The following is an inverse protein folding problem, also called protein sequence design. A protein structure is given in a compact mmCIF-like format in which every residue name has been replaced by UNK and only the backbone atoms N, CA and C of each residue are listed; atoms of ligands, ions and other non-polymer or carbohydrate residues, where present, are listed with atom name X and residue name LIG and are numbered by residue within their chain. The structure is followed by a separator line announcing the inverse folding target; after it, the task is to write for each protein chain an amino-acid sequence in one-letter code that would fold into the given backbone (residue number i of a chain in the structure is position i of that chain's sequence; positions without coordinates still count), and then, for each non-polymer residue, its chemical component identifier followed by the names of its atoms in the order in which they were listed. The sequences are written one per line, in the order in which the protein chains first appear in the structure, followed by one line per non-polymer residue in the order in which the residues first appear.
data_IF_979880862942
#
_entry.id   IF_979880862942
#
_cell.length_a   1.000
_cell.length_b   1.000
_cell.length_c   1.000
_cell.angle_alpha   90.00
_cell.angle_beta   90.00
_cell.angle_gamma   90.00
#
_symmetry.space_group_name_H-M   'P 1'
#
loop_
_entity.id
_entity.type
_entity.pdbx_description
1 polymer ?
#
# COMPACT_ATOMS: atom_id res chain seq x y z
N UNK A 1 1.84 17.08 -20.95
CA UNK A 1 0.87 17.29 -20.02
C UNK A 1 0.69 15.45 -19.19
N UNK A 2 1.13 14.62 -20.21
CA UNK A 2 1.05 13.21 -19.56
C UNK A 2 2.20 12.64 -18.55
N UNK A 3 3.68 13.48 -18.75
CA UNK A 3 4.25 13.37 -17.85
C UNK A 3 4.04 13.89 -16.23
N UNK A 4 4.02 15.03 -16.24
CA UNK A 4 3.36 15.95 -15.29
C UNK A 4 2.52 14.97 -13.98
N UNK A 5 1.41 14.41 -15.09
CA UNK A 5 0.15 13.76 -14.37
C UNK A 5 1.14 11.92 -13.66
N UNK A 6 1.91 11.44 -13.81
CA UNK A 6 2.75 10.55 -13.34
C UNK A 6 3.75 10.91 -12.38
N UNK A 7 4.25 11.94 -12.77
CA UNK A 7 5.04 12.50 -11.44
C UNK A 7 4.05 13.03 -10.03
N UNK A 8 3.22 13.52 -10.46
CA UNK A 8 2.25 14.06 -9.44
C UNK A 8 1.74 12.58 -8.58
N UNK A 9 1.26 11.47 -9.31
CA UNK A 9 1.04 10.30 -9.00
C UNK A 9 2.03 9.83 -8.03
N UNK A 10 3.01 9.11 -8.62
CA UNK A 10 4.62 9.17 -8.23
C UNK A 10 4.68 9.78 -6.70
N UNK A 11 4.51 11.32 -6.60
CA UNK A 11 4.80 12.24 -5.38
C UNK A 11 3.91 11.75 -4.13
N UNK A 12 2.08 11.33 -4.77
CA UNK A 12 1.28 11.43 -3.81
C UNK A 12 1.49 9.77 -3.36
N UNK A 13 1.69 8.91 -4.06
CA UNK A 13 2.00 7.76 -3.40
C UNK A 13 3.34 7.53 -2.38
N UNK A 14 4.35 8.14 -2.85
CA UNK A 14 5.44 8.73 -1.74
C UNK A 14 4.96 9.32 -0.67
N UNK A 15 4.27 10.37 -0.85
CA UNK A 15 3.82 10.96 0.43
C UNK A 15 2.55 10.05 1.32
N UNK A 16 2.28 9.21 1.18
CA UNK A 16 0.91 8.37 1.43
C UNK A 16 1.61 7.11 1.96
N UNK A 17 2.85 6.76 1.76
CA UNK A 17 3.96 5.78 2.17
C UNK A 17 4.63 6.49 3.60
N UNK A 18 5.29 7.23 3.19
CA UNK A 18 5.72 8.14 4.46
C UNK A 18 5.15 8.72 5.16
N UNK A 19 3.70 8.95 5.00
CA UNK A 19 2.75 9.02 6.33
C UNK A 19 2.63 7.38 6.85
N UNK A 20 2.52 6.45 5.82
CA UNK A 20 2.55 5.47 6.88
C UNK A 20 3.40 5.02 7.82
N UNK A 21 4.73 4.75 7.11
CA UNK A 21 5.85 5.15 7.79
C UNK A 21 6.02 5.63 9.08
N UNK A 22 5.66 7.03 9.01
CA UNK A 22 5.48 8.15 10.00
C UNK A 22 4.73 7.68 10.99
N UNK A 23 3.01 7.10 10.61
CA UNK A 23 2.20 6.57 12.22
C UNK A 23 2.75 5.50 12.48
N UNK A 24 3.64 4.11 11.58
CA UNK A 24 4.48 3.79 12.32
C UNK A 24 5.15 3.51 13.21
N UNK A 25 6.15 4.72 13.24
CA UNK A 25 7.31 4.69 14.24
C UNK A 25 6.71 5.97 15.28
N UNK A 26 5.95 6.79 15.13
CA UNK A 26 5.40 8.14 16.27
C UNK A 26 3.70 7.54 16.93
N UNK A 27 3.25 6.94 16.71
CA UNK A 27 2.18 6.36 17.25
C UNK A 27 1.62 6.52 18.46
N UNK A 28 3.20 5.15 18.94
CA UNK A 28 3.20 5.05 20.27
C UNK A 28 3.39 6.71 21.37
N UNK A 29 4.20 7.48 20.25
CA UNK A 29 4.89 8.71 21.46
C UNK A 29 3.57 9.55 21.43
N UNK A 30 3.49 9.73 20.08
CA UNK A 30 2.04 10.88 19.49
C UNK A 30 0.97 10.40 20.00
N UNK A 31 0.37 9.60 20.16
CA UNK A 31 -0.89 8.63 20.36
C UNK A 31 -1.48 8.58 22.19
N UNK A 32 -0.23 9.53 22.51
CA UNK A 32 -0.05 9.48 24.63
C UNK A 32 -2.21 9.95 24.80
N UNK A 33 -2.83 10.43 24.17
CA UNK A 33 -4.31 10.31 24.32
C UNK A 33 -4.72 9.45 22.80
N UNK A 34 -5.80 8.49 23.69
CA UNK A 34 -6.59 7.60 22.49
C UNK A 34 -7.28 8.15 21.57
N UNK A 35 -7.58 9.47 21.94
CA UNK A 35 -8.24 10.32 20.64
C UNK A 35 -7.70 10.24 19.42
N UNK A 36 -5.91 11.43 20.08
CA UNK A 36 -5.01 11.60 18.61
C UNK A 36 -4.41 9.84 18.18
N UNK A 37 -4.74 9.30 18.98
CA UNK A 37 -4.19 7.39 18.31
C UNK A 37 -5.30 6.90 17.15
N UNK A 38 -6.53 7.21 17.96
CA UNK A 38 -7.29 6.77 16.69
C UNK A 38 -7.92 7.67 15.50
N UNK A 39 -7.02 9.05 15.26
CA UNK A 39 -6.88 9.77 14.40
C UNK A 39 -5.88 9.11 13.50
N UNK A 40 -5.05 9.37 14.04
CA UNK A 40 -3.88 9.04 13.22
C UNK A 40 -4.31 7.60 12.83
N UNK A 41 -4.37 6.53 13.33
CA UNK A 41 -4.81 4.85 12.74
C UNK A 41 -5.95 5.39 11.30
N UNK A 42 -7.22 6.13 11.72
CA UNK A 42 -8.26 5.77 10.80
C UNK A 42 -7.47 6.80 9.78
N UNK A 43 -6.41 7.85 9.78
CA UNK A 43 -6.09 8.23 8.57
C UNK A 43 -5.02 7.39 8.28
N UNK A 44 -4.01 6.70 8.51
CA UNK A 44 -3.12 5.64 7.94
C UNK A 44 -3.77 4.62 7.64
N UNK A 45 -5.40 4.30 7.60
CA UNK A 45 -6.40 3.24 7.41
C UNK A 45 -6.59 3.84 5.36
N UNK A 46 -7.15 4.89 6.07
CA UNK A 46 -7.52 5.93 5.08
C UNK A 46 -6.35 6.24 3.70
N UNK A 47 -5.84 6.38 4.39
CA UNK A 47 -3.96 6.45 3.16
C UNK A 47 -3.68 5.51 2.76
N UNK A 48 -3.65 4.10 3.36
CA UNK A 48 -3.30 2.65 2.60
C UNK A 48 -4.77 2.39 1.50
N UNK A 49 -5.45 2.46 1.97
CA UNK A 49 -6.85 1.93 0.59
C UNK A 49 -6.93 3.22 -0.48
N UNK A 50 -6.32 4.56 0.00
CA UNK A 50 -6.45 5.33 -1.35
C UNK A 50 -4.96 4.74 -2.10
N UNK A 51 -3.78 4.64 -1.20
CA UNK A 51 -2.90 4.13 -2.02
C UNK A 51 -2.99 2.91 -2.78
N UNK A 52 -3.74 1.82 -2.52
CA UNK A 52 -4.13 0.67 -3.01
C UNK A 52 -4.77 1.22 -4.57
N UNK A 53 -6.03 1.79 -3.99
CA UNK A 53 -6.95 2.40 -5.23
C UNK A 53 -5.67 3.15 -6.25
N UNK A 54 -5.27 3.90 -6.04
CA UNK A 54 -3.85 4.56 -7.03
C UNK A 54 -3.06 3.33 -7.95
N UNK A 55 -2.67 2.58 -6.94
CA UNK A 55 -1.97 1.47 -7.71
C UNK A 55 -2.93 0.57 -8.81
N UNK A 56 -4.07 0.13 -8.42
CA UNK A 56 -5.10 -0.27 -9.30
C UNK A 56 -5.50 0.29 -10.63
N UNK A 57 -5.89 1.83 -10.26
CA UNK A 57 -6.28 2.33 -11.48
C UNK A 57 -4.92 2.70 -12.08
N UNK A 58 -3.67 3.00 -11.41
CA UNK A 58 -2.48 2.93 -12.72
C UNK A 58 -2.43 1.33 -13.65
N UNK A 59 -2.74 -0.17 -12.82
CA UNK A 59 -2.79 -0.91 -13.65
C UNK A 59 -3.79 -1.26 -14.90
N UNK A 60 -4.73 -0.67 -14.07
CA UNK A 60 -6.10 -0.55 -14.89
C UNK A 60 -6.29 0.41 -16.27
N UNK A 61 -5.23 1.60 -15.98
CA UNK A 61 -4.48 2.24 -16.94
C UNK A 61 -3.22 1.46 -17.89
N UNK A 62 -3.16 0.78 -17.69
CA UNK A 62 -2.16 0.00 -18.46
C UNK A 62 -2.57 -1.05 -19.80
N UNK A 63 -1.96 -0.31 -21.00
CA UNK A 63 -2.24 -1.11 -21.87
C UNK A 63 -2.55 -2.64 -21.99
N UNK A 64 -1.80 -3.00 -21.86
CA UNK A 64 -1.84 -4.82 -21.45
C UNK A 64 -3.05 -5.19 -21.07
N UNK A 65 -4.09 -4.16 -19.94
CA UNK A 65 -5.27 -4.08 -19.17
C UNK A 65 -6.31 -4.26 -20.17
N UNK A 66 -5.97 -2.79 -21.06
CA UNK A 66 -6.55 -2.33 -21.48
C UNK A 66 -7.31 -3.54 -22.93
N UNK A 67 -6.27 -3.96 -23.35
CA UNK A 67 -6.16 -4.86 -24.26
C UNK A 67 -6.42 -6.02 -24.59
N UNK A 68 -7.35 -6.94 -23.07
CA UNK A 68 -7.90 -7.94 -22.70
C UNK A 68 -6.88 -9.44 -22.28
N UNK A 69 -5.73 -8.84 -21.77
CA UNK A 69 -4.73 -9.63 -21.38
C UNK A 69 -4.37 -9.42 -19.43
N UNK A 70 -5.86 -8.81 -19.01
CA UNK A 70 -5.91 -8.87 -18.02
C UNK A 70 -5.68 -9.98 -16.88
N UNK A 71 -5.98 -11.46 -16.80
CA UNK A 71 -5.34 -11.99 -16.55
C UNK A 71 -3.84 -12.76 -16.43
N UNK A 72 -3.21 -12.23 -17.61
CA UNK A 72 -1.50 -12.34 -17.59
C UNK A 72 -1.22 -10.90 -16.55
N UNK A 73 -1.66 -10.43 -16.31
CA UNK A 73 -1.22 -8.58 -15.83
C UNK A 73 -1.07 -9.17 -14.14
N UNK A 74 -2.55 -9.31 -14.22
CA UNK A 74 -2.93 -9.64 -12.67
C UNK A 74 -2.09 -11.04 -11.94
N UNK A 75 -1.63 -12.03 -12.79
CA UNK A 75 -0.99 -13.06 -12.81
C UNK A 75 0.71 -12.39 -12.23
N UNK A 76 1.13 -11.64 -12.58
CA UNK A 76 2.24 -10.94 -12.53
C UNK A 76 1.94 -10.13 -11.97
N UNK A 77 1.41 -9.44 -11.11
CA UNK A 77 1.36 -8.54 -9.90
C UNK A 77 0.58 -8.65 -8.81
N UNK A 78 -0.19 -10.11 -9.01
CA UNK A 78 -0.78 -10.60 -7.40
C UNK A 78 -0.08 -11.25 -6.34
N UNK A 79 1.28 -10.82 -6.31
CA UNK A 79 2.21 -10.83 -5.32
C UNK A 79 2.13 -9.71 -4.81
N UNK A 80 1.98 -8.71 -5.40
CA UNK A 80 1.97 -7.08 -4.58
C UNK A 80 0.47 -6.83 -4.36
N UNK A 81 -0.34 -7.02 -4.87
CA UNK A 81 -1.97 -7.39 -4.16
C UNK A 81 -2.07 -7.73 -2.99
N UNK A 82 -1.86 -8.89 -3.01
CA UNK A 82 -1.89 -9.87 -2.26
C UNK A 82 -1.28 -9.35 -0.60
N UNK A 83 0.21 -8.96 -1.05
CA UNK A 83 1.13 -8.54 0.08
C UNK A 83 0.45 -6.96 1.01
N UNK A 84 -0.15 -5.96 0.09
CA UNK A 84 -1.23 -5.21 0.37
C UNK A 84 -2.29 -5.30 1.07
N UNK A 85 -3.05 -6.39 0.91
CA UNK A 85 -4.20 -6.97 0.86
C UNK A 85 -3.88 -7.31 2.92
N UNK A 86 -2.54 -8.57 3.02
CA UNK A 86 -2.39 -8.43 3.99
C UNK A 86 -1.90 -7.76 5.46
N UNK A 87 -1.26 -7.08 4.74
CA UNK A 87 -0.67 -5.07 5.38
C UNK A 87 -1.62 -5.25 5.91
N UNK A 88 -2.86 -4.70 5.05
CA UNK A 88 -3.81 -3.56 5.26
C UNK A 88 -4.80 -4.86 6.49
N UNK A 89 -5.03 -5.70 6.51
CA UNK A 89 -5.64 -6.70 7.77
C UNK A 89 -4.38 -6.69 8.95
N UNK A 90 -3.48 -6.70 8.38
CA UNK A 90 -2.96 -6.64 10.11
C UNK A 90 -2.48 -5.59 10.64
N UNK A 91 -2.57 -4.22 9.78
CA UNK A 91 -2.44 -2.53 10.26
C UNK A 91 -4.18 -2.65 10.94
N UNK A 92 -5.24 -3.30 10.83
CA UNK A 92 -6.57 -2.97 11.02
C UNK A 92 -6.68 -3.86 12.13
N UNK A 93 -6.43 -4.92 12.35
CA UNK A 93 -6.53 -5.83 13.07
C UNK A 93 -5.95 -5.40 14.64
N UNK A 94 -4.27 -4.65 14.43
CA UNK A 94 -3.23 -3.66 15.20
C UNK A 94 -3.94 -2.49 16.32
N UNK A 95 -5.08 -2.16 14.80
CA UNK A 95 -5.64 -0.68 15.17
C UNK A 95 -6.83 -1.00 16.52
N UNK A 96 -7.63 -1.87 15.76
CA UNK A 96 -8.18 -2.27 16.69
C UNK A 96 -8.40 -3.27 17.86
N UNK A 97 -7.15 -3.82 18.23
CA UNK A 97 -6.80 -4.60 19.10
C UNK A 97 -6.15 -3.55 20.18
N UNK A 98 -5.33 -2.70 19.48
CA UNK A 98 -4.51 -1.79 19.96
C UNK A 98 -5.82 -0.80 21.22
N UNK A 99 -6.38 -0.23 20.33
CA UNK A 99 -7.53 1.00 21.07
C UNK A 99 -8.02 0.21 21.77
N UNK A 100 -8.86 -0.98 21.17
CA UNK A 100 -9.48 -1.70 22.30
C UNK A 100 -9.12 -1.76 23.60
N UNK A 101 -7.92 -1.95 23.81
CA UNK A 101 -6.74 -2.59 25.29
C UNK A 101 -6.94 -1.11 25.74
N UNK A 102 -6.54 -0.08 25.33
CA UNK A 102 -6.27 1.15 25.44
C UNK A 102 -7.30 2.07 25.86
N UNK A 103 -8.65 1.84 25.61
CA UNK A 103 -9.57 2.42 25.44
C UNK A 103 -10.39 3.19 27.17
N UNK A 104 -10.48 2.08 27.76
CA UNK A 104 -10.43 2.21 29.27
C UNK A 104 -9.31 2.85 29.98
N UNK A 105 -7.68 2.01 29.66
CA UNK A 105 -6.47 3.15 30.55
C UNK A 105 -5.62 3.16 29.48
N UNK A 106 -5.89 4.65 29.62
CA UNK A 106 -4.49 4.91 28.64
C UNK A 106 -3.25 5.36 28.85
N UNK A 107 -3.15 4.85 30.16
CA UNK A 107 -1.32 4.79 30.45
C UNK A 107 -0.96 3.45 30.41
N UNK A 108 -1.55 2.90 30.33
CA UNK A 108 -1.05 1.47 30.52
C UNK A 108 -0.28 0.78 29.36
N UNK A 109 0.69 0.69 28.90
CA UNK A 109 0.95 0.17 27.17
C UNK A 109 0.23 -1.38 26.91
N UNK A 110 -0.24 -1.65 26.25
CA UNK A 110 -0.57 -3.06 26.00
C UNK A 110 0.27 -4.27 26.14
N UNK A 111 0.49 -4.88 27.00
CA UNK A 111 1.65 -5.82 27.43
C UNK A 111 1.11 -7.25 27.30
N UNK A 112 0.00 -7.27 26.59
CA UNK A 112 -0.75 -8.64 25.92
C UNK A 112 0.45 -9.48 24.93
N UNK A 113 0.65 -10.62 25.61
CA UNK A 113 1.85 -11.28 24.46
C UNK A 113 1.14 -11.96 23.35
N UNK A 114 -0.36 -11.64 22.84
CA UNK A 114 -0.67 -12.10 21.55
C UNK A 114 -0.65 -10.57 20.69
N UNK A 115 -0.92 -9.38 21.31
CA UNK A 115 -0.79 -8.19 20.73
C UNK A 115 0.67 -7.71 20.07
N UNK A 116 1.69 -7.97 21.11
CA UNK A 116 2.97 -7.86 20.81
C UNK A 116 2.85 -8.93 19.78
N UNK A 117 3.08 -10.27 19.50
CA UNK A 117 3.04 -11.28 18.87
C UNK A 117 2.48 -10.77 17.50
N UNK A 118 1.01 -10.22 17.20
CA UNK A 118 0.82 -9.65 16.31
C UNK A 118 1.64 -8.25 15.61
N UNK A 119 2.09 -7.30 16.48
CA UNK A 119 2.88 -6.37 16.71
C UNK A 119 3.81 -6.80 15.61
N UNK A 120 5.04 -7.76 16.15
CA UNK A 120 5.84 -8.23 15.47
C UNK A 120 5.47 -8.71 14.28
N UNK A 121 4.34 -9.45 13.69
CA UNK A 121 4.03 -10.01 12.85
C UNK A 121 3.84 -8.76 11.60
N UNK A 122 3.07 -8.05 12.10
CA UNK A 122 2.92 -6.65 11.40
C UNK A 122 4.34 -5.96 11.09
N UNK A 123 4.94 -5.56 12.05
CA UNK A 123 6.30 -4.71 11.82
C UNK A 123 7.06 -5.53 10.55
N UNK A 124 7.19 -6.77 10.66
CA UNK A 124 7.95 -7.76 9.73
C UNK A 124 7.44 -7.72 8.27
N UNK A 125 6.18 -8.06 8.63
CA UNK A 125 5.39 -7.60 7.25
C UNK A 125 5.02 -5.77 6.74
N UNK A 126 5.61 -4.96 7.26
CA UNK A 126 5.88 -4.08 6.51
C UNK A 126 6.84 -3.80 5.49
N UNK A 127 8.04 -4.47 5.96
CA UNK A 127 9.01 -4.00 5.44
C UNK A 127 8.87 -4.72 4.06
N UNK A 128 8.02 -5.94 4.36
CA UNK A 128 7.78 -6.73 2.55
C UNK A 128 6.57 -5.50 1.80
N UNK A 129 6.17 -5.19 2.81
CA UNK A 129 4.82 -3.95 1.64
C UNK A 129 5.83 -3.06 1.16
N UNK A 130 6.40 -2.18 1.79
CA UNK A 130 7.65 -1.37 1.54
C UNK A 130 8.14 -1.60 0.30
N UNK A 131 8.91 -3.10 0.46
CA UNK A 131 9.16 -3.26 -0.77
C UNK A 131 8.61 -3.19 -2.04
N UNK A 132 7.69 -4.46 -2.08
CA UNK A 132 6.75 -4.54 -3.08
C UNK A 132 6.03 -3.20 -4.13
N UNK A 133 5.46 -2.27 -2.98
CA UNK A 133 4.87 -1.02 -2.78
C UNK A 133 5.90 -0.26 -3.65
N UNK A 134 7.39 0.12 -3.47
CA UNK A 134 8.05 0.81 -4.11
C UNK A 134 8.28 0.19 -5.58
N UNK A 135 8.70 -1.04 -5.33
CA UNK A 135 8.90 -1.77 -6.83
C UNK A 135 8.39 -1.71 -7.85
N UNK A 136 6.31 -1.32 -7.63
CA UNK A 136 5.15 -1.46 -8.25
C UNK A 136 4.94 -0.24 -8.51
N UNK A 137 5.33 0.58 -7.93
CA UNK A 137 5.33 2.37 -8.35
C UNK A 137 6.46 2.33 -9.12
N UNK A 138 7.23 2.20 -8.89
CA UNK A 138 8.71 2.27 -10.20
C UNK A 138 7.89 1.23 -11.33
N UNK A 139 7.62 0.19 -10.90
CA UNK A 139 7.27 -0.30 -12.57
C UNK A 139 5.84 0.26 -13.15
N UNK A 140 5.32 1.31 -12.76
CA UNK A 140 4.00 1.61 -12.89
C UNK A 140 4.33 2.59 -13.66
N UNK A 141 5.22 3.74 -12.48
CA UNK A 141 5.88 5.49 -12.88
C UNK A 141 6.67 5.17 -14.63
N UNK A 142 6.70 3.68 -14.99
CA UNK A 142 7.41 3.89 -16.69
C UNK A 142 6.49 4.03 -17.76
N UNK A 143 6.34 5.34 -18.15
CA UNK A 143 5.91 5.71 -19.41
C UNK A 143 5.33 4.41 -20.36
N UNK A 144 6.89 3.68 -20.73
CA UNK A 144 6.61 2.86 -21.57
C UNK A 144 5.49 1.73 -21.08
N UNK A 145 4.82 1.66 -20.02
CA UNK A 145 3.76 0.62 -19.98
C UNK A 145 2.51 1.49 -20.79
N UNK A 146 2.77 2.76 -21.18
CA UNK A 146 1.24 3.06 -21.35
C UNK A 146 0.99 3.75 -22.62
N UNK A 147 2.43 3.55 -23.00
CA UNK A 147 2.86 4.14 -24.65
C UNK A 147 2.43 2.44 -25.36
N UNK A 148 1.74 2.63 -26.70
CA UNK A 148 1.91 2.05 -28.15
C UNK A 148 3.32 2.21 -28.27
N UNK A 149 4.03 1.22 -27.92
CA UNK A 149 5.66 1.47 -28.88
C UNK A 149 5.40 0.21 -29.69
N UNK A 150 6.07 0.40 -31.05
CA UNK A 150 6.47 -0.87 -31.93
C UNK A 150 6.86 -1.86 -31.97
N UNK A 151 7.74 -2.71 -30.25
CA UNK A 151 7.97 -3.59 -29.83
C UNK A 151 7.03 -4.19 -29.09
N UNK A 152 5.99 -3.80 -28.60
CA UNK A 152 4.29 -4.42 -28.25
C UNK A 152 3.49 -4.67 -29.46
N UNK A 153 3.67 -4.22 -30.55
CA UNK A 153 3.30 -4.38 -31.63
C UNK A 153 3.97 -5.71 -32.30
N UNK A 154 5.20 -5.53 -32.55
CA UNK A 154 5.86 -7.07 -32.97
C UNK A 154 5.54 -7.91 -31.84
N UNK A 155 5.57 -8.03 -30.69
CA UNK A 155 5.04 -8.80 -30.10
C UNK A 155 3.59 -9.73 -30.38
N UNK A 156 2.92 -8.65 -30.63
CA UNK A 156 1.41 -9.55 -31.15
C UNK A 156 1.38 -9.77 -32.62
N UNK A 157 2.29 -9.36 -33.57
CA UNK A 157 2.56 -10.14 -34.97
C UNK A 157 3.24 -11.00 -34.86
N UNK A 158 4.15 -11.92 -33.67
CA UNK A 158 4.35 -12.63 -33.32
C UNK A 158 3.66 -13.52 -32.74
N UNK A 159 2.39 -13.68 -32.03
CA UNK A 159 1.92 -14.11 -31.71
C UNK A 159 0.15 -14.79 -32.73
N UNK A 160 0.09 -13.88 -33.20
CA UNK A 160 -1.15 -14.05 -34.14
C UNK A 160 -0.71 -15.05 -35.58
#
# INVERSE_FOLDING_TARGET
MQLLRYQILFLVQLLLLAYDLFVNAFVEYLGSINVYALVMYTLQDLFLISATIIICLEFSSTFMFQAGLASLVISKFKGTLITLAVYFVLCLALHIWGLTLRWNDTRLLPSNAGYLALLAVQRTWALLHYFFYKRAMYRLGDIRFYMETDAVRKQFEKKG
#
